data_IF_569832335703
#
_entry.id   IF_569832335703
#
_cell.length_a   1.000
_cell.length_b   1.000
_cell.length_c   1.000
_cell.angle_alpha   90.00
_cell.angle_beta   90.00
_cell.angle_gamma   90.00
#
_symmetry.space_group_name_H-M   'P 1'
#
loop_
_entity.id
_entity.type
_entity.pdbx_description
1 polymer ?
#
# COMPACT_ATOMS: atom_id res chain seq x y z
N UNK A 1 0.38 6.77 -47.41
CA UNK A 1 -0.30 5.97 -46.60
C UNK A 1 -1.05 7.23 -45.56
N UNK A 2 -1.97 7.94 -46.48
CA UNK A 2 -2.29 8.82 -45.55
C UNK A 2 -3.24 8.85 -44.64
N UNK A 3 -3.00 8.95 -43.10
CA UNK A 3 -4.75 8.00 -42.37
C UNK A 3 -5.37 9.63 -42.20
N UNK A 4 -6.77 10.18 -42.92
CA UNK A 4 -7.35 10.85 -42.31
C UNK A 4 -8.00 10.18 -40.87
N UNK A 5 -7.90 10.99 -40.03
CA UNK A 5 -8.46 10.98 -38.47
C UNK A 5 -9.34 12.05 -38.47
N UNK A 6 -10.82 11.62 -39.52
CA UNK A 6 -12.05 12.61 -39.26
C UNK A 6 -12.77 12.21 -38.55
N UNK A 7 -13.29 12.66 -36.97
CA UNK A 7 -14.39 11.81 -36.52
C UNK A 7 -14.99 13.10 -35.32
N UNK A 8 -15.61 13.33 -35.81
CA UNK A 8 -16.27 14.99 -34.87
C UNK A 8 -17.34 14.12 -34.25
N UNK A 9 -17.43 14.13 -33.06
CA UNK A 9 -18.39 13.61 -32.01
C UNK A 9 -19.12 14.85 -31.61
N UNK A 10 -20.28 15.24 -31.94
CA UNK A 10 -21.49 16.07 -31.76
C UNK A 10 -22.15 15.94 -30.50
N UNK A 11 -21.73 16.16 -29.38
CA UNK A 11 -22.70 16.46 -28.11
C UNK A 11 -24.09 17.22 -28.08
N UNK A 12 -24.52 15.81 -28.30
CA UNK A 12 -26.36 16.27 -28.26
C UNK A 12 -26.83 16.74 -26.76
N UNK A 13 -27.33 18.08 -27.16
CA UNK A 13 -28.13 18.83 -26.31
C UNK A 13 -29.81 18.30 -26.00
N UNK A 14 -30.15 17.83 -24.92
CA UNK A 14 -31.22 17.81 -24.84
C UNK A 14 -31.88 17.42 -23.11
N UNK A 15 -32.42 18.45 -22.29
CA UNK A 15 -33.82 18.33 -21.68
C UNK A 15 -33.17 18.44 -20.51
N UNK A 16 -33.21 19.68 -19.73
CA UNK A 16 -33.66 19.71 -18.11
C UNK A 16 -35.04 19.92 -17.72
N UNK A 17 -35.72 18.80 -17.26
CA UNK A 17 -37.10 19.29 -17.14
C UNK A 17 -37.04 19.97 -15.35
N UNK A 18 -38.12 20.88 -14.86
CA UNK A 18 -38.35 21.53 -14.25
C UNK A 18 -38.74 20.44 -13.10
N UNK A 19 -38.10 20.90 -11.50
CA UNK A 19 -37.98 20.06 -10.25
C UNK A 19 -39.68 20.92 -9.88
N UNK A 20 -41.08 20.33 -9.40
CA UNK A 20 -41.77 20.65 -8.57
C UNK A 20 -41.25 20.61 -6.79
N UNK A 21 -42.12 22.06 -6.63
CA UNK A 21 -41.36 22.11 -5.30
C UNK A 21 -42.60 20.75 -4.12
N UNK A 22 -42.27 20.34 -3.32
CA UNK A 22 -43.52 19.86 -2.09
C UNK A 22 -43.81 20.67 -1.37
N UNK A 23 -44.71 21.87 -1.30
CA UNK A 23 -45.16 22.53 -0.35
C UNK A 23 -45.56 21.24 1.32
N UNK A 24 -45.72 21.52 1.93
CA UNK A 24 -45.72 20.66 3.71
C UNK A 24 -47.02 21.03 3.83
N UNK A 25 -47.45 19.42 4.69
CA UNK A 25 -48.29 19.97 5.08
C UNK A 25 -48.20 18.85 6.74
N UNK A 26 -48.66 19.53 8.23
CA UNK A 26 -48.28 18.65 9.37
C UNK A 26 -49.68 17.87 8.96
N UNK A 27 -49.34 16.87 9.68
CA UNK A 27 -49.88 16.10 10.22
C UNK A 27 -49.32 15.26 11.83
N UNK A 28 -49.83 15.64 12.96
CA UNK A 28 -49.45 14.68 14.15
C UNK A 28 -50.44 13.17 14.23
N UNK A 29 -50.08 12.50 13.96
CA UNK A 29 -50.91 11.36 14.98
C UNK A 29 -49.78 10.33 15.53
N UNK A 30 -49.76 10.27 16.75
CA UNK A 30 -50.49 9.11 18.10
C UNK A 30 -49.67 7.64 17.52
N UNK A 31 -48.75 7.75 19.04
CA UNK A 31 -49.34 6.04 19.49
C UNK A 31 -49.57 4.83 19.17
N UNK A 32 -48.35 3.66 19.34
CA UNK A 32 -49.43 2.91 19.24
C UNK A 32 -47.68 1.63 19.46
N UNK A 33 -46.98 1.08 20.75
CA UNK A 33 -46.47 0.21 19.87
C UNK A 33 -47.17 -1.31 20.31
N UNK A 34 -46.43 -1.96 19.17
CA UNK A 34 -46.92 -2.85 18.81
C UNK A 34 -46.08 -4.25 19.12
N UNK A 35 -46.66 -4.59 20.29
CA UNK A 35 -46.38 -5.67 21.41
C UNK A 35 -47.57 -7.12 20.77
N UNK A 36 -46.41 -8.48 20.47
CA UNK A 36 -47.61 -9.55 19.96
C UNK A 36 -46.89 -9.19 18.51
N UNK A 37 -46.28 -10.51 17.81
CA UNK A 37 -47.25 -11.59 16.91
C UNK A 37 -45.62 -12.68 16.12
N UNK A 38 -45.79 -13.72 17.12
CA UNK A 38 -45.50 -15.30 16.83
C UNK A 38 -44.15 -15.65 15.89
N UNK A 39 -43.71 -16.36 16.94
CA UNK A 39 -42.83 -17.25 16.06
C UNK A 39 -43.50 -18.54 15.02
N UNK A 40 -42.23 -18.77 14.19
CA UNK A 40 -42.53 -19.93 13.72
C UNK A 40 -42.10 -20.80 14.00
N UNK A 41 -42.67 -22.52 14.23
CA UNK A 41 -42.29 -23.15 14.98
C UNK A 41 -42.05 -24.47 13.58
N UNK A 42 -40.81 -24.91 13.98
CA UNK A 42 -40.63 -26.25 12.76
C UNK A 42 -40.19 -26.00 11.47
N UNK A 43 -38.62 -26.57 11.13
CA UNK A 43 -38.56 -28.12 11.25
C UNK A 43 -37.30 -28.62 11.08
N UNK A 44 -37.00 -29.70 11.54
CA UNK A 44 -35.70 -30.60 11.51
C UNK A 44 -35.63 -31.35 10.44
N UNK A 45 -34.43 -30.39 9.56
CA UNK A 45 -34.13 -31.45 8.36
C UNK A 45 -32.82 -31.88 8.35
N UNK A 46 -33.26 -32.89 8.52
CA UNK A 46 -31.85 -33.66 8.48
C UNK A 46 -30.67 -33.60 7.59
N UNK A 47 -29.34 -34.34 8.35
CA UNK A 47 -28.06 -34.18 8.00
C UNK A 47 -27.76 -34.93 6.92
N UNK A 48 -26.77 -34.64 5.73
CA UNK A 48 -25.70 -35.83 5.35
C UNK A 48 -24.53 -35.41 6.44
N UNK A 49 -24.07 -36.06 7.06
CA UNK A 49 -22.66 -36.11 7.96
C UNK A 49 -21.61 -36.89 6.92
N UNK A 50 -20.99 -35.71 5.64
CA UNK A 50 -20.00 -36.73 5.31
C UNK A 50 -18.58 -36.30 5.44
N UNK A 51 -18.07 -37.34 6.02
CA UNK A 51 -16.83 -37.72 6.81
C UNK A 51 -15.91 -38.01 5.96
N UNK A 52 -14.63 -36.88 5.77
CA UNK A 52 -13.86 -37.22 4.91
C UNK A 52 -13.28 -38.33 5.80
N UNK A 53 -12.72 -39.73 5.59
CA UNK A 53 -12.00 -40.51 5.66
C UNK A 53 -10.65 -40.23 5.51
N UNK A 54 -10.07 -40.66 6.87
CA UNK A 54 -8.55 -40.44 7.50
C UNK A 54 -8.15 -41.27 6.94
N UNK A 55 -7.43 -41.38 5.38
CA UNK A 55 -6.52 -42.13 4.71
C UNK A 55 -4.87 -42.23 5.60
N UNK A 56 -4.73 -43.18 6.54
CA UNK A 56 -3.85 -43.23 7.25
C UNK A 56 -2.79 -43.83 6.13
N UNK A 57 -1.88 -43.19 5.45
CA UNK A 57 -0.80 -43.63 4.75
C UNK A 57 0.47 -44.43 5.53
N UNK A 58 0.47 -45.45 6.00
CA UNK A 58 1.60 -46.09 6.58
C UNK A 58 3.33 -46.01 5.97
N UNK A 59 4.01 -45.78 7.20
CA UNK A 59 5.33 -45.76 7.07
C UNK A 59 6.13 -46.34 6.28
N UNK A 60 6.96 -46.34 4.97
CA UNK A 60 7.40 -47.56 4.72
C UNK A 60 8.74 -47.24 5.01
N UNK A 61 9.49 -47.88 6.15
CA UNK A 61 10.52 -48.28 6.06
C UNK A 61 10.89 -48.81 5.29
N UNK A 62 11.88 -48.32 4.41
CA UNK A 62 12.77 -48.84 3.43
C UNK A 62 14.13 -48.00 3.04
N UNK A 63 15.53 -48.24 3.22
CA UNK A 63 16.08 -49.43 3.44
C UNK A 63 17.31 -48.82 3.90
N UNK A 64 18.11 -49.54 5.00
CA UNK A 64 19.63 -49.69 5.03
C UNK A 64 20.48 -50.34 3.84
N UNK A 65 21.08 -49.45 3.35
CA UNK A 65 22.69 -49.74 2.80
C UNK A 65 24.06 -48.14 2.47
N UNK A 66 24.65 -48.04 2.41
CA UNK A 66 26.02 -49.00 2.97
C UNK A 66 27.05 -48.22 3.36
N UNK A 67 27.76 -48.25 4.67
CA UNK A 67 29.04 -46.99 4.53
C UNK A 67 29.93 -47.63 4.07
N UNK A 68 30.18 -46.57 2.78
CA UNK A 68 30.95 -46.36 2.04
C UNK A 68 32.62 -46.53 2.80
N UNK A 69 33.73 -46.80 2.65
CA UNK A 69 34.91 -46.80 3.40
C UNK A 69 35.75 -45.62 3.44
N UNK A 70 36.45 -45.21 5.04
CA UNK A 70 37.32 -43.97 4.81
C UNK A 70 38.47 -44.40 3.53
N UNK A 71 38.97 -43.13 3.17
CA UNK A 71 40.10 -42.96 2.22
C UNK A 71 41.03 -41.92 2.95
N UNK A 72 41.79 -41.97 3.62
CA UNK A 72 42.56 -40.91 4.15
C UNK A 72 43.54 -40.64 2.74
N UNK A 73 42.78 -38.98 2.57
CA UNK A 73 43.35 -38.22 1.70
C UNK A 73 44.80 -37.85 2.34
N UNK A 74 46.02 -37.69 1.44
CA UNK A 74 46.98 -37.12 2.46
C UNK A 74 46.85 -35.13 2.88
N UNK A 75 46.99 -35.35 4.03
CA UNK A 75 47.04 -33.75 4.25
C UNK A 75 48.44 -32.58 3.52
N UNK A 76 47.46 -31.59 2.83
CA UNK A 76 48.22 -30.69 2.25
C UNK A 76 48.97 -29.81 3.05
N UNK A 77 50.12 -29.44 3.27
CA UNK A 77 51.14 -28.92 4.17
C UNK A 77 50.31 -27.21 4.33
N UNK A 78 50.27 -26.67 5.70
CA UNK A 78 50.16 -25.04 6.08
C UNK A 78 50.96 -24.37 4.89
N UNK A 79 50.35 -23.59 4.03
CA UNK A 79 50.79 -22.66 3.30
C UNK A 79 50.78 -20.99 3.91
N UNK A 80 51.40 -20.54 4.72
CA UNK A 80 51.10 -19.34 5.52
C UNK A 80 50.93 -18.54 4.42
N UNK A 81 49.76 -17.95 4.26
CA UNK A 81 48.87 -17.05 3.33
C UNK A 81 49.34 -15.93 3.99
N UNK A 82 50.23 -14.93 3.23
CA UNK A 82 50.41 -13.33 4.15
C UNK A 82 49.00 -12.68 3.84
N UNK A 83 48.78 -12.04 5.14
CA UNK A 83 47.60 -11.39 5.27
C UNK A 83 47.36 -10.07 4.30
N UNK A 84 46.12 -10.29 3.30
CA UNK A 84 45.54 -8.64 2.91
C UNK A 84 45.37 -7.51 3.62
N UNK A 85 46.08 -7.44 4.78
CA UNK A 85 45.18 -6.46 5.63
C UNK A 85 45.22 -5.03 4.78
N UNK A 86 46.36 -4.55 3.99
CA UNK A 86 46.30 -3.20 2.90
C UNK A 86 45.19 -3.43 1.98
N UNK A 87 44.33 -4.70 1.79
CA UNK A 87 43.26 -4.49 0.80
C UNK A 87 41.86 -4.13 1.45
N UNK A 88 42.36 -4.70 2.67
CA UNK A 88 40.72 -4.60 3.56
C UNK A 88 40.70 -2.95 3.91
N UNK A 89 41.58 -2.18 3.94
CA UNK A 89 41.52 -0.80 4.88
C UNK A 89 41.06 -0.07 3.49
N UNK A 90 41.65 -0.26 2.37
CA UNK A 90 41.37 0.40 1.29
C UNK A 90 39.88 0.19 0.35
N UNK A 91 39.44 -0.77 0.95
CA UNK A 91 37.93 -0.97 0.44
C UNK A 91 37.19 -0.87 1.33
N UNK A 92 37.30 -0.53 2.85
CA UNK A 92 36.27 0.38 3.96
C UNK A 92 36.83 1.77 3.83
N UNK A 93 37.70 2.36 3.12
CA UNK A 93 37.84 3.21 2.40
C UNK A 93 36.88 4.28 1.84
N UNK A 94 37.11 3.39 0.17
CA UNK A 94 36.52 3.66 -0.65
C UNK A 94 34.73 3.30 -0.48
N UNK A 95 34.46 2.99 0.42
CA UNK A 95 32.95 2.29 0.99
C UNK A 95 32.62 3.42 1.95
N UNK A 96 33.34 4.21 2.70
CA UNK A 96 33.12 5.32 3.20
C UNK A 96 32.95 6.45 2.14
N UNK A 97 33.46 6.75 1.45
CA UNK A 97 33.59 8.06 0.27
C UNK A 97 32.32 7.48 -0.70
N UNK A 98 32.27 6.22 -1.02
CA UNK A 98 30.87 6.08 -1.60
C UNK A 98 29.28 6.14 -0.52
N UNK A 99 29.78 5.51 0.30
CA UNK A 99 28.13 5.75 1.39
C UNK A 99 28.24 7.56 1.72
N UNK A 100 29.02 8.01 2.21
CA UNK A 100 29.35 9.47 2.87
C UNK A 100 28.82 10.45 1.83
N UNK A 101 30.11 10.21 0.51
CA UNK A 101 29.74 11.04 -0.78
C UNK A 101 28.48 10.83 -1.80
N UNK A 102 28.26 9.62 -1.90
CA UNK A 102 27.24 9.20 -2.04
C UNK A 102 25.50 9.94 -1.16
N UNK A 103 25.49 9.58 -0.64
CA UNK A 103 24.57 10.53 0.54
C UNK A 103 25.04 11.77 0.47
N UNK A 104 25.70 12.61 0.26
CA UNK A 104 26.18 14.35 0.22
C UNK A 104 25.45 14.46 -1.64
N UNK A 105 25.66 13.85 -2.16
CA UNK A 105 25.54 14.21 -3.61
C UNK A 105 24.14 13.70 -3.86
N UNK A 106 23.51 12.75 -3.16
CA UNK A 106 21.64 12.18 -3.27
C UNK A 106 20.85 13.99 -2.55
N UNK A 107 21.79 13.92 -1.87
CA UNK A 107 21.15 15.55 -0.78
C UNK A 107 21.33 17.07 -1.72
N UNK A 108 22.40 16.84 -2.71
CA UNK A 108 22.15 17.96 -3.59
C UNK A 108 21.54 17.57 -4.72
N UNK A 109 21.20 16.76 -5.56
CA UNK A 109 20.55 16.77 -6.48
C UNK A 109 18.79 17.04 -6.05
N UNK A 110 17.86 17.53 -7.42
CA UNK A 110 16.54 17.49 -7.30
C UNK A 110 15.93 16.56 -6.66
N UNK A 111 16.17 15.36 -7.38
CA UNK A 111 15.68 13.65 -7.14
C UNK A 111 15.69 13.39 -5.13
N UNK A 112 16.65 13.73 -4.53
CA UNK A 112 16.93 13.77 -3.90
C UNK A 112 15.90 14.58 -2.40
N UNK A 113 15.87 15.81 -2.80
CA UNK A 113 15.11 16.74 -2.43
C UNK A 113 13.04 16.34 -2.43
N UNK A 114 13.00 15.89 -3.50
CA UNK A 114 11.69 15.37 -3.95
C UNK A 114 11.06 14.29 -3.03
N UNK A 115 11.97 13.38 -2.82
CA UNK A 115 11.99 11.95 -1.95
C UNK A 115 11.76 12.79 -0.52
N UNK A 116 11.91 13.75 0.24
CA UNK A 116 11.99 13.93 1.67
C UNK A 116 10.79 14.48 1.65
N UNK A 117 9.81 14.92 1.18
CA UNK A 117 8.70 15.79 0.50
C UNK A 117 8.51 17.11 0.94
N UNK A 118 10.15 17.37 0.49
CA UNK A 118 10.25 19.17 0.37
C UNK A 118 9.99 19.48 -0.84
N UNK A 119 8.64 20.41 -1.06
CA UNK A 119 7.95 21.15 -2.05
C UNK A 119 9.18 22.01 -2.11
N UNK A 120 9.56 21.93 -2.85
CA UNK A 120 10.39 23.46 -3.56
C UNK A 120 9.27 24.11 -4.61
N UNK A 121 8.97 24.87 -4.46
CA UNK A 121 8.21 25.63 -5.81
C UNK A 121 9.51 26.39 -6.30
N UNK A 122 8.76 26.29 -7.55
CA UNK A 122 9.63 26.88 -9.22
C UNK A 122 10.57 27.68 -8.94
N UNK A 123 10.26 28.65 -7.82
CA UNK A 123 10.76 29.85 -7.39
C UNK A 123 12.56 29.64 -6.61
N UNK A 124 12.85 27.99 -6.16
CA UNK A 124 13.92 27.65 -5.70
C UNK A 124 13.37 27.98 -4.22
N UNK A 125 13.13 28.80 -3.74
CA UNK A 125 12.43 29.15 -2.11
C UNK A 125 12.14 28.30 -1.39
N UNK A 126 12.72 27.77 -0.16
CA UNK A 126 12.50 27.27 0.76
C UNK A 126 11.18 27.80 1.44
N UNK A 127 9.86 27.57 1.10
CA UNK A 127 8.34 28.27 2.01
C UNK A 127 8.51 26.70 2.97
N UNK A 128 9.08 27.32 4.34
CA UNK A 128 8.76 27.32 5.79
C UNK A 128 7.42 28.23 6.07
N UNK A 129 6.46 27.30 5.31
CA UNK A 129 5.10 27.73 5.85
C UNK A 129 5.21 28.18 7.55
N UNK A 130 5.65 29.40 7.46
CA UNK A 130 5.78 30.09 9.07
C UNK A 130 4.58 30.99 9.05
N UNK A 131 3.27 30.13 9.07
CA UNK A 131 1.96 31.27 9.87
C UNK A 131 2.31 32.32 10.66
N UNK A 132 2.50 33.66 9.53
CA UNK A 132 2.74 34.87 10.17
C UNK A 132 1.69 35.68 9.24
N UNK A 133 0.31 35.85 9.74
CA UNK A 133 -0.88 36.89 8.46
C UNK A 133 -0.23 38.13 8.73
N UNK A 134 0.17 38.53 7.77
CA UNK A 134 0.68 39.59 7.37
C UNK A 134 -0.83 40.44 6.52
N UNK A 135 -1.62 41.39 7.15
CA UNK A 135 -2.75 42.17 6.44
C UNK A 135 -2.62 42.66 5.54
N UNK A 136 -2.51 42.88 3.83
CA UNK A 136 -1.79 43.62 3.22
C UNK A 136 -3.20 43.55 1.87
N UNK A 137 -3.99 44.06 2.05
CA UNK A 137 -5.24 44.26 1.15
C UNK A 137 -4.67 44.89 -0.40
N UNK A 138 -4.60 44.17 -1.15
CA UNK A 138 -4.06 44.33 -2.99
C UNK A 138 -4.77 43.51 -3.38
N UNK A 139 -5.91 44.66 -4.35
CA UNK A 139 -6.71 43.96 -5.07
C UNK A 139 -6.23 42.85 -6.45
N UNK A 140 -5.76 42.24 -6.04
CA UNK A 140 -4.95 40.98 -6.84
C UNK A 140 -6.59 40.23 -7.55
N UNK A 141 -6.43 40.38 -8.85
CA UNK A 141 -7.12 39.40 -9.48
C UNK A 141 -7.02 37.88 -9.22
N UNK A 142 -7.44 37.43 -8.02
CA UNK A 142 -7.23 35.84 -7.66
C UNK A 142 -7.88 34.85 -8.98
N UNK A 143 -6.94 34.49 -9.26
CA UNK A 143 -7.14 32.89 -10.00
C UNK A 143 -8.23 32.24 -9.08
N UNK A 144 -9.35 32.24 -9.62
CA UNK A 144 -10.25 31.23 -8.59
C UNK A 144 -9.33 29.71 -8.52
N UNK A 145 -8.95 29.48 -7.61
CA UNK A 145 -8.34 28.74 -7.43
C UNK A 145 -9.22 27.65 -6.96
N UNK A 146 -9.53 26.46 -8.10
CA UNK A 146 -10.59 25.21 -7.37
C UNK A 146 -9.69 25.36 -6.35
N UNK A 147 -10.58 25.17 -5.53
CA UNK A 147 -10.85 24.53 -3.54
C UNK A 147 -10.63 22.85 -4.27
N UNK A 148 -9.64 22.03 -3.26
CA UNK A 148 -9.41 20.77 -3.39
C UNK A 148 -10.73 20.06 -2.73
N UNK A 149 -11.69 19.23 -2.88
CA UNK A 149 -12.63 18.60 -1.88
C UNK A 149 -11.54 17.75 -1.02
N UNK A 150 -12.22 17.26 -0.13
CA UNK A 150 -11.88 16.86 1.26
C UNK A 150 -11.20 15.65 0.42
N UNK A 151 -12.23 15.18 -0.28
CA UNK A 151 -12.14 13.88 -0.86
C UNK A 151 -10.57 13.90 -1.84
N UNK A 152 -10.09 14.41 -2.49
CA UNK A 152 -8.95 15.05 -3.22
C UNK A 152 -7.58 14.98 -1.80
N UNK A 153 -7.86 15.76 -1.39
CA UNK A 153 -7.28 15.40 0.08
C UNK A 153 -6.68 14.08 0.72
N UNK A 154 -8.10 13.96 1.22
CA UNK A 154 -7.70 12.28 1.80
C UNK A 154 -6.86 11.55 0.64
N UNK A 155 -7.09 11.41 -0.94
CA UNK A 155 -6.74 10.37 -1.95
C UNK A 155 -4.93 10.94 -1.76
N UNK A 156 -5.11 11.81 -1.62
CA UNK A 156 -3.66 12.23 -1.98
C UNK A 156 -2.46 11.83 -0.50
N UNK A 157 -3.35 12.04 0.12
CA UNK A 157 -2.80 11.29 1.79
C UNK A 157 -2.74 9.65 1.38
N UNK A 158 -3.51 8.80 0.91
CA UNK A 158 -3.51 7.44 0.75
C UNK A 158 -2.44 7.46 0.10
N UNK A 159 -2.02 7.89 -1.30
CA UNK A 159 -1.12 7.64 -2.73
C UNK A 159 -0.18 8.18 -1.47
N UNK A 160 0.04 9.02 -0.70
CA UNK A 160 1.91 9.21 -0.08
C UNK A 160 1.69 7.84 0.88
N UNK A 161 1.15 7.79 1.93
CA UNK A 161 1.24 6.48 2.85
C UNK A 161 1.57 4.87 2.04
N UNK A 162 0.78 5.19 1.16
CA UNK A 162 1.16 3.46 0.14
C UNK A 162 2.59 3.43 -0.59
N UNK A 163 2.70 4.76 -0.79
CA UNK A 163 4.21 4.88 -0.88
C UNK A 163 5.53 4.90 -0.02
N UNK A 164 5.23 5.50 1.01
CA UNK A 164 6.00 4.99 2.45
C UNK A 164 6.12 3.51 2.47
N UNK A 165 4.57 2.96 2.53
CA UNK A 165 4.87 1.43 2.76
C UNK A 165 5.46 0.45 1.68
N UNK A 166 5.31 1.15 0.49
CA UNK A 166 6.11 0.18 -0.36
C UNK A 166 7.63 0.48 -0.23
N UNK A 167 7.60 2.24 0.12
CA UNK A 167 9.48 1.91 0.59
C UNK A 167 10.19 1.00 1.85
N UNK A 168 9.38 0.77 2.68
CA UNK A 168 9.36 -0.09 3.82
C UNK A 168 9.35 -1.71 3.07
N UNK A 169 8.75 -2.01 2.22
CA UNK A 169 8.41 -3.26 1.89
C UNK A 169 10.27 -3.79 0.74
N UNK A 170 10.83 -2.39 0.18
CA UNK A 170 12.13 -2.96 -0.34
C UNK A 170 12.88 -2.75 0.55
N UNK A 171 13.12 -2.13 1.81
CA UNK A 171 14.02 -2.23 2.46
C UNK A 171 13.68 -3.50 3.26
N UNK A 172 12.37 -4.33 3.52
CA UNK A 172 12.32 -5.26 3.99
C UNK A 172 12.88 -6.41 3.43
N UNK A 173 13.02 -6.85 1.71
CA UNK A 173 13.24 -7.08 0.63
C UNK A 173 14.66 -7.19 0.33
N UNK A 174 15.28 -6.12 0.63
CA UNK A 174 16.55 -6.03 0.83
C UNK A 174 17.01 -7.09 2.12
N UNK A 175 16.71 -6.54 3.43
CA UNK A 175 17.22 -7.28 4.54
C UNK A 175 16.98 -8.75 4.37
N UNK A 176 15.50 -9.29 4.18
CA UNK A 176 15.69 -10.63 4.59
C UNK A 176 15.08 -11.06 3.33
N UNK A 177 15.54 -11.18 2.29
CA UNK A 177 15.46 -11.26 0.71
C UNK A 177 14.42 -11.85 0.03
N UNK A 178 13.16 -11.36 0.56
CA UNK A 178 11.44 -11.81 0.05
C UNK A 178 11.06 -11.10 0.76
N UNK A 179 9.35 -10.32 0.41
CA UNK A 179 8.75 -9.93 1.05
C UNK A 179 7.85 -10.75 2.20
N UNK A 180 6.85 -10.35 2.89
CA UNK A 180 6.01 -11.08 4.00
C UNK A 180 4.82 -11.80 2.87
N UNK A 181 4.54 -13.29 3.04
CA UNK A 181 3.73 -13.45 2.74
C UNK A 181 2.46 -13.80 3.00
N UNK A 182 1.55 -13.13 1.97
CA UNK A 182 0.11 -12.72 2.38
C UNK A 182 -0.38 -13.80 1.55
N UNK A 183 -1.05 -14.67 1.65
CA UNK A 183 -1.75 -15.60 0.62
C UNK A 183 -3.81 -15.14 0.32
N UNK A 184 -4.27 -13.88 0.80
CA UNK A 184 -4.97 -12.83 0.71
C UNK A 184 -4.54 -11.80 1.11
N UNK A 185 -5.79 -10.56 0.60
CA UNK A 185 -5.65 -9.16 0.73
C UNK A 185 -5.75 -9.26 2.72
N UNK A 186 -4.81 -8.71 3.40
CA UNK A 186 -4.47 -8.21 5.09
C UNK A 186 -4.26 -6.61 5.30
N UNK A 187 -5.04 -6.26 6.23
CA UNK A 187 -4.79 -5.37 7.07
C UNK A 187 -3.61 -4.89 7.11
N UNK A 188 -2.88 -3.31 6.40
CA UNK A 188 -1.17 -3.49 7.14
C UNK A 188 -1.62 -3.32 8.43
N UNK A 189 -2.26 -2.41 9.30
CA UNK A 189 -2.66 -1.81 10.57
C UNK A 189 -3.10 -3.52 11.52
N UNK A 190 -3.35 -4.38 10.85
CA UNK A 190 -3.78 -5.47 11.95
C UNK A 190 -3.19 -6.20 12.39
N UNK A 191 -2.52 -6.38 13.87
CA UNK A 191 -1.46 -6.65 14.78
C UNK A 191 -1.05 -8.06 14.35
N UNK A 192 -2.01 -8.45 14.18
CA UNK A 192 -2.34 -10.15 14.07
C UNK A 192 -1.72 -10.20 12.33
N UNK A 193 -1.53 -9.14 11.34
CA UNK A 193 -1.27 -9.63 10.11
C UNK A 193 0.40 -10.10 9.77
N UNK A 194 0.88 -10.30 9.10
CA UNK A 194 2.32 -10.43 8.84
C UNK A 194 3.14 -9.55 8.15
N UNK A 195 2.21 -8.43 7.00
CA UNK A 195 2.80 -7.19 6.98
C UNK A 195 3.20 -6.24 8.70
N UNK A 196 2.22 -6.62 9.50
CA UNK A 196 2.48 -5.85 10.51
C UNK A 196 3.45 -6.38 11.19
N UNK A 197 3.51 -7.54 11.51
CA UNK A 197 4.49 -8.30 12.37
C UNK A 197 5.78 -8.45 11.83
N UNK A 198 6.31 -8.62 10.51
CA UNK A 198 7.49 -8.55 9.82
C UNK A 198 7.75 -7.16 9.34
N UNK A 199 6.95 -5.91 9.14
CA UNK A 199 7.63 -4.73 8.38
C UNK A 199 6.96 -3.70 9.38
N UNK A 200 6.22 -3.59 10.13
CA UNK A 200 5.63 -2.16 10.93
C UNK A 200 6.54 -2.36 12.07
N UNK A 201 6.22 -3.64 12.76
CA UNK A 201 6.96 -3.81 13.92
C UNK A 201 8.35 -5.09 13.49
N UNK A 202 8.71 -4.56 12.80
CA UNK A 202 9.95 -5.00 12.38
C UNK A 202 11.36 -3.69 12.18
N UNK A 203 10.53 -2.44 12.29
CA UNK A 203 11.17 -1.49 12.30
C UNK A 203 11.32 -0.48 10.71
N UNK A 204 11.02 -1.19 9.86
CA UNK A 204 11.24 -0.89 8.30
C UNK A 204 10.22 0.34 8.31
N UNK A 205 9.29 0.32 9.06
CA UNK A 205 8.02 1.80 9.07
C UNK A 205 8.16 2.46 10.39
N UNK A 206 8.94 3.87 9.82
CA UNK A 206 8.84 4.85 11.25
C UNK A 206 7.82 5.15 11.90
N UNK A 207 6.54 5.14 11.47
CA UNK A 207 4.74 5.34 12.07
C UNK A 207 4.15 4.73 11.03
N UNK A 208 3.56 3.94 12.24
CA UNK A 208 2.15 3.35 11.26
C UNK A 208 0.64 4.15 10.68
N UNK A 209 0.90 3.88 9.37
CA UNK A 209 0.47 4.91 8.61
C UNK A 209 -1.95 4.54 8.38
N UNK A 210 -2.51 4.90 8.77
CA UNK A 210 -3.69 5.09 8.68
C UNK A 210 -4.97 5.33 7.87
N UNK A 211 -5.73 4.92 6.96
CA UNK A 211 -6.41 5.35 6.22
C UNK A 211 -7.19 6.83 6.94
N UNK A 212 -7.39 7.93 6.22
CA UNK A 212 -8.31 9.20 6.76
C UNK A 212 -9.72 8.57 7.21
N UNK A 213 -10.06 8.16 6.59
CA UNK A 213 -11.70 7.30 6.68
C UNK A 213 -11.64 5.46 7.52
N UNK A 214 -10.51 5.66 8.75
CA UNK A 214 -10.67 4.73 9.39
C UNK A 214 -11.80 4.44 10.26
N UNK A 215 -12.49 5.57 10.43
CA UNK A 215 -13.88 5.33 11.57
C UNK A 215 -14.86 4.59 10.87
N UNK A 216 -14.65 4.92 9.30
CA UNK A 216 -15.55 4.38 8.14
C UNK A 216 -15.32 2.87 8.03
N UNK A 217 -14.13 2.74 9.05
CA UNK A 217 -14.20 0.87 8.24
C UNK A 217 -13.27 0.79 7.04
N UNK A 218 -12.17 2.12 6.36
CA UNK A 218 -11.54 1.58 5.66
C UNK A 218 -10.25 1.29 6.07
N UNK A 219 -9.38 0.90 5.22
CA UNK A 219 -8.04 0.48 5.66
C UNK A 219 -7.07 0.16 4.47
N UNK A 220 -5.83 -0.01 4.24
CA UNK A 220 -4.66 0.00 3.17
C UNK A 220 -4.53 -1.65 3.36
N UNK A 221 -4.49 -1.80 1.94
CA UNK A 221 -4.36 -3.40 2.10
C UNK A 221 -2.79 -3.80 1.19
N UNK A 222 -2.77 -4.78 1.85
CA UNK A 222 -1.39 -5.82 1.22
C UNK A 222 -1.57 -7.12 0.78
N UNK A 223 -1.02 -7.54 -0.21
CA UNK A 223 -1.02 -8.77 -0.58
C UNK A 223 0.02 -8.98 -0.86
N UNK A 224 1.08 -10.41 -0.61
CA UNK A 224 2.12 -11.36 -1.43
C UNK A 224 1.81 -12.91 -1.30
N UNK A 225 1.65 -13.55 -2.60
CA UNK A 225 1.78 -14.77 -2.87
C UNK A 225 2.72 -15.13 -2.50
N UNK A 226 3.91 -15.15 -3.30
CA UNK A 226 4.85 -16.03 -3.52
C UNK A 226 6.17 -15.19 -2.63
N UNK A 227 6.41 -14.12 -2.32
CA UNK A 227 7.43 -12.91 -1.54
C UNK A 227 8.04 -12.78 -2.71
N UNK A 228 7.54 -12.55 -3.83
CA UNK A 228 8.63 -12.03 -4.86
C UNK A 228 8.17 -10.92 -5.43
N UNK A 229 6.77 -10.72 -5.65
CA UNK A 229 5.83 -9.88 -5.97
C UNK A 229 4.90 -9.49 -4.56
N UNK A 230 4.32 -7.87 -4.42
CA UNK A 230 3.41 -7.73 -3.69
C UNK A 230 2.38 -6.51 -4.48
N UNK A 231 1.03 -6.55 -4.39
CA UNK A 231 0.24 -5.53 -4.14
C UNK A 231 -0.47 -5.03 -3.27
N UNK A 232 -0.38 -3.31 -3.29
CA UNK A 232 -0.56 -2.64 -2.19
C UNK A 232 -2.21 -1.68 -2.62
N UNK A 233 -3.33 -1.39 -1.89
CA UNK A 233 -4.32 -1.18 -2.06
C UNK A 233 -4.66 -0.19 -1.07
N UNK A 234 -5.81 1.15 -1.74
CA UNK A 234 -5.98 1.78 -0.92
C UNK A 234 -8.01 2.26 -1.97
N UNK A 235 -8.67 2.47 -1.21
CA UNK A 235 -9.74 2.91 -1.96
C UNK A 235 -9.81 4.80 -1.88
N UNK A 236 -10.23 5.17 -3.33
CA UNK A 236 -10.10 6.31 -3.27
C UNK A 236 -11.89 7.10 -3.09
N UNK A 237 -11.65 8.11 -2.96
CA UNK A 237 -12.88 8.43 -2.54
C UNK A 237 -13.37 9.70 -4.08
N UNK A 238 -12.39 10.07 -4.87
CA UNK A 238 -12.70 11.45 -6.24
C UNK A 238 -12.77 10.25 -6.88
N UNK A 239 -13.78 10.28 -7.92
CA UNK A 239 -14.35 9.59 -8.65
C UNK A 239 -13.82 9.91 -10.16
N UNK A 240 -13.34 11.19 -9.82
CA UNK A 240 -12.92 11.15 -11.31
C UNK A 240 -10.77 11.28 -10.77
N UNK A 241 -10.56 10.38 -10.20
CA UNK A 241 -9.33 10.46 -10.24
C UNK A 241 -8.61 9.20 -11.15
N UNK A 242 -7.77 9.46 -11.73
CA UNK A 242 -7.20 9.46 -13.28
C UNK A 242 -6.12 7.67 -12.62
N UNK A 243 -5.91 7.91 -11.73
CA UNK A 243 -4.69 6.58 -11.08
C UNK A 243 -5.87 5.87 -10.20
N UNK A 244 -7.08 6.08 -10.15
CA UNK A 244 -7.62 4.94 -9.69
C UNK A 244 -8.53 3.80 -10.59
N UNK A 245 -8.83 2.78 -10.39
CA UNK A 245 -8.96 1.59 -11.72
C UNK A 245 -10.58 1.38 -10.67
N UNK A 246 -11.57 1.43 -11.15
CA UNK A 246 -12.96 1.27 -11.06
C UNK A 246 -13.00 -0.58 -10.59
N UNK A 247 -13.85 -0.66 -9.55
CA UNK A 247 -13.78 -2.15 -8.99
C UNK A 247 -15.15 -2.25 -8.78
N UNK A 248 -16.02 -2.60 -9.38
CA UNK A 248 -17.56 -2.40 -8.57
C UNK A 248 -17.82 -1.19 -8.47
N UNK A 249 -18.77 -0.92 -7.41
CA UNK A 249 -19.16 0.42 -7.00
C UNK A 249 -17.69 0.97 -5.88
N UNK A 250 -16.58 0.94 -5.95
CA UNK A 250 -15.62 1.14 -5.38
C UNK A 250 -14.58 1.82 -6.78
N UNK A 251 -13.67 2.73 -6.13
CA UNK A 251 -12.30 2.86 -7.27
C UNK A 251 -11.34 2.72 -6.14
N UNK A 252 -10.31 1.84 -6.58
CA UNK A 252 -8.94 1.53 -6.33
C UNK A 252 -8.12 2.17 -6.50
N UNK A 253 -6.95 2.78 -6.22
CA UNK A 253 -5.54 3.00 -6.06
C UNK A 253 -4.26 1.89 -6.15
N UNK A 254 -4.17 1.21 -6.79
CA UNK A 254 -3.34 0.18 -6.98
C UNK A 254 -2.00 -0.13 -6.76
N UNK A 255 -0.91 -0.27 -6.30
CA UNK A 255 0.50 -0.06 -6.38
C UNK A 255 1.14 -1.55 -6.14
N UNK A 256 2.00 -1.80 -7.53
CA UNK A 256 2.46 -3.49 -7.77
C UNK A 256 3.92 -3.01 -7.68
N UNK A 257 5.03 -4.20 -7.57
CA UNK A 257 6.47 -4.70 -8.01
C UNK A 257 6.15 -5.61 -9.27
N UNK A 258 6.41 -5.13 -10.04
CA UNK A 258 6.49 -6.16 -11.70
C UNK A 258 7.87 -6.42 -11.90
#
# INVERSE_FOLDING_TARGET
>A
MDLDFNDTNQNNVSGNPLAPAPDGVSAAISSRPNKDQVAPLGSAQSQPSVQPSVESIKPASQTSAAPVPTGKVPTPKPSVKKSHRIGLIALLVLLIVVLGGGAYFFLGTDIGKKMIGLKVNESGDLVTDNLSPSVDNAPSGEPSGLTKTDAQTNDTQRKTDLSQVKIALEAYKVDKGSYPVAGAFEHIDNAASNFYKEVAAGEYLTQMVYDPKLSDGWWYGYKSVDGKNYALTARLEDETDVDGVQSGSIILYNLTNN
#
